data_IF_707977475663
#
_entry.id   IF_707977475663
#
_cell.length_a   1.000
_cell.length_b   1.000
_cell.length_c   1.000
_cell.angle_alpha   90.00
_cell.angle_beta   90.00
_cell.angle_gamma   90.00
#
_symmetry.space_group_name_H-M   'P 1'
#
loop_
_entity.id
_entity.type
_entity.pdbx_description
1 polymer ?
#
# COMPACT_ATOMS: atom_id res chain seq x y z
N UNK A 1 20.26 -8.94 31.55
CA UNK A 1 20.72 -8.34 30.73
C UNK A 1 19.86 -8.05 29.63
N UNK A 2 18.86 -9.36 29.64
CA UNK A 2 17.53 -8.90 28.47
C UNK A 2 16.51 -7.73 28.11
N UNK A 3 16.38 -7.45 29.96
CA UNK A 3 15.31 -6.30 30.33
C UNK A 3 15.86 -4.92 30.01
N UNK A 4 17.77 -4.66 30.49
CA UNK A 4 18.50 -3.08 29.83
C UNK A 4 18.62 -3.53 28.16
N UNK A 5 18.54 -4.31 27.75
CA UNK A 5 18.66 -4.21 26.11
C UNK A 5 17.16 -3.56 25.68
N UNK A 6 16.41 -4.47 26.17
CA UNK A 6 15.10 -4.01 25.78
C UNK A 6 14.11 -2.50 25.84
N UNK A 7 14.95 -2.17 27.14
CA UNK A 7 15.01 -0.74 27.32
C UNK A 7 15.76 0.04 26.69
N UNK A 8 16.58 -0.16 26.23
CA UNK A 8 17.32 0.35 25.51
C UNK A 8 16.83 0.48 23.90
N UNK A 9 16.64 -0.37 23.48
CA UNK A 9 15.96 -0.85 22.14
C UNK A 9 14.43 0.08 22.01
N UNK A 10 13.81 0.09 23.52
CA UNK A 10 12.31 1.42 23.39
C UNK A 10 12.79 2.72 23.07
N UNK A 11 14.12 3.36 23.51
CA UNK A 11 14.36 4.07 23.95
C UNK A 11 14.99 4.83 22.62
N UNK A 12 15.41 4.14 21.99
CA UNK A 12 16.06 4.18 20.66
C UNK A 12 15.05 4.11 19.04
N UNK A 13 14.13 3.23 19.43
CA UNK A 13 13.24 3.16 18.17
C UNK A 13 11.85 4.09 18.44
N UNK A 14 12.15 4.64 19.57
CA UNK A 14 10.75 5.39 20.06
C UNK A 14 10.95 6.40 20.45
N UNK A 15 12.36 7.11 20.12
CA UNK A 15 12.61 8.36 20.69
C UNK A 15 10.95 9.54 20.25
N UNK A 16 10.55 10.13 21.23
CA UNK A 16 9.48 11.21 21.06
C UNK A 16 8.04 10.47 20.95
N UNK A 17 7.86 9.17 21.06
CA UNK A 17 6.97 8.24 21.32
C UNK A 17 5.93 7.97 22.71
N UNK A 18 5.46 8.81 22.92
CA UNK A 18 4.71 7.76 24.55
C UNK A 18 3.76 6.25 24.55
N UNK A 19 4.34 5.84 24.47
CA UNK A 19 3.71 4.24 24.53
C UNK A 19 3.44 3.64 25.28
N UNK A 20 1.91 3.46 25.96
CA UNK A 20 1.27 2.47 27.12
C UNK A 20 1.88 1.43 26.82
N UNK A 21 2.05 0.59 28.07
CA UNK A 21 2.05 -1.04 28.28
C UNK A 21 1.00 -1.84 27.22
N UNK A 22 1.55 -2.26 26.57
CA UNK A 22 0.67 -2.86 25.70
C UNK A 22 0.53 -2.66 24.25
N UNK A 23 0.85 -1.61 24.21
CA UNK A 23 0.49 -1.01 22.62
C UNK A 23 1.75 -1.28 21.51
N UNK A 24 2.81 -1.65 22.45
CA UNK A 24 4.19 -1.76 21.22
C UNK A 24 4.10 -2.51 20.30
N UNK A 25 3.54 -3.91 20.57
CA UNK A 25 3.44 -5.12 19.75
C UNK A 25 2.41 -4.32 18.59
N UNK A 26 1.24 -3.57 18.56
CA UNK A 26 0.29 -3.51 17.64
C UNK A 26 0.84 -2.08 17.16
N UNK A 27 1.73 -1.23 17.37
CA UNK A 27 2.66 -0.15 16.80
C UNK A 27 3.25 -0.85 15.74
N UNK A 28 4.47 -1.86 16.54
CA UNK A 28 5.58 -2.48 15.55
C UNK A 28 4.98 -3.33 14.67
N UNK A 29 3.59 -3.93 14.77
CA UNK A 29 2.99 -4.37 13.17
C UNK A 29 2.49 -3.36 12.50
N UNK A 30 2.29 -2.57 13.11
CA UNK A 30 1.54 -1.15 12.15
C UNK A 30 3.02 -0.36 10.81
N UNK A 31 4.05 -0.80 12.00
CA UNK A 31 4.82 0.38 11.42
C UNK A 31 5.64 -0.81 10.40
N UNK A 32 6.05 -2.36 10.61
CA UNK A 32 6.04 -3.53 10.01
C UNK A 32 4.99 -3.63 8.62
N UNK A 33 4.22 -3.19 8.42
CA UNK A 33 2.99 -3.01 7.65
C UNK A 33 2.91 -2.35 6.39
N UNK A 34 3.23 -0.89 6.94
CA UNK A 34 3.58 -0.01 6.33
C UNK A 34 4.82 0.20 5.56
N UNK A 35 5.80 -0.72 5.92
CA UNK A 35 7.26 -0.51 5.56
C UNK A 35 7.24 -1.53 4.83
N UNK A 36 6.29 -2.82 4.56
CA UNK A 36 6.49 -3.70 3.36
C UNK A 36 5.64 -3.31 2.63
N UNK A 37 4.18 -2.47 2.09
CA UNK A 37 3.47 -2.23 1.66
C UNK A 37 4.39 -0.99 0.90
N UNK A 38 5.48 0.24 1.31
CA UNK A 38 5.75 1.03 1.05
C UNK A 38 6.71 0.28 -0.06
N UNK A 39 7.50 -0.77 1.02
CA UNK A 39 8.80 -1.50 0.19
C UNK A 39 8.50 -2.27 -1.36
N UNK A 40 7.48 -2.73 -0.92
CA UNK A 40 6.62 -3.55 -2.54
C UNK A 40 6.38 -2.20 -3.57
N UNK A 41 5.89 -1.41 -3.09
CA UNK A 41 5.04 -0.30 -4.49
C UNK A 41 6.64 0.38 -4.51
N UNK A 42 7.84 0.33 -4.04
CA UNK A 42 8.94 1.07 -4.36
C UNK A 42 9.88 -0.11 -5.24
N UNK A 43 9.69 -1.19 -5.19
CA UNK A 43 10.02 -2.65 -6.03
C UNK A 43 9.61 -2.25 -7.63
N UNK A 44 7.91 -2.39 -7.43
CA UNK A 44 7.15 -2.45 -8.74
C UNK A 44 7.23 -0.88 -9.40
N UNK A 45 7.75 -0.28 -9.35
CA UNK A 45 8.01 1.30 -9.67
C UNK A 45 8.70 0.99 -10.70
N UNK A 46 10.43 0.81 -10.98
CA UNK A 46 10.80 0.67 -11.79
C UNK A 46 10.32 -0.36 -12.76
N UNK A 47 9.71 -1.54 -12.45
CA UNK A 47 9.41 -2.41 -13.22
C UNK A 47 8.00 -1.79 -14.15
N UNK A 48 7.43 -1.13 -13.27
CA UNK A 48 6.50 -0.56 -14.58
C UNK A 48 6.91 0.39 -14.94
N UNK A 49 7.97 1.60 -14.88
CA UNK A 49 8.60 2.44 -15.64
C UNK A 49 9.53 1.64 -16.99
N UNK A 50 10.03 0.60 -16.91
CA UNK A 50 10.81 0.03 -17.67
C UNK A 50 9.38 -0.69 -18.62
N UNK A 51 8.77 -1.53 -18.06
CA UNK A 51 7.85 -2.28 -19.25
C UNK A 51 7.28 -0.83 -20.05
N UNK A 52 6.74 0.38 -19.66
CA UNK A 52 6.17 1.16 -20.96
C UNK A 52 6.76 1.36 -21.25
N UNK A 53 8.28 1.85 -21.09
CA UNK A 53 9.44 2.04 -22.13
C UNK A 53 9.65 1.67 -22.80
N UNK A 54 10.22 0.08 -22.93
CA UNK A 54 10.32 -0.97 -23.57
C UNK A 54 9.20 -1.22 -24.60
N UNK A 55 8.01 -1.62 -24.37
CA UNK A 55 6.96 -1.73 -25.07
C UNK A 55 6.21 -0.35 -25.81
N UNK A 56 6.61 0.80 -25.13
CA UNK A 56 5.69 2.01 -25.78
C UNK A 56 7.07 3.16 -26.13
N UNK A 57 6.24 4.01 -26.17
CA UNK A 57 7.37 5.15 -26.43
C UNK A 57 6.42 6.12 -25.13
N UNK A 58 7.52 7.38 -24.93
CA UNK A 58 7.32 8.35 -24.65
C UNK A 58 5.25 9.24 -24.29
N UNK A 59 5.02 8.96 -25.56
CA UNK A 59 3.51 9.52 -25.94
C UNK A 59 3.05 8.56 -25.25
N UNK A 60 2.95 7.21 -25.46
CA UNK A 60 2.42 6.47 -24.41
C UNK A 60 2.53 6.49 -23.07
N UNK A 61 3.32 6.42 -22.58
CA UNK A 61 3.40 6.88 -21.56
C UNK A 61 2.68 7.89 -20.67
N UNK A 62 2.32 9.13 -21.27
CA UNK A 62 1.63 10.23 -20.61
C UNK A 62 0.09 10.00 -21.19
N UNK A 63 -0.40 8.88 -22.12
CA UNK A 63 -1.40 8.63 -22.46
C UNK A 63 -2.02 7.78 -21.15
N UNK A 64 -0.81 7.00 -21.29
CA UNK A 64 -1.54 6.09 -19.88
C UNK A 64 -1.08 6.62 -18.08
N UNK A 65 -0.19 8.14 -17.93
CA UNK A 65 -0.54 8.89 -16.92
C UNK A 65 -2.02 9.35 -16.83
N UNK A 66 -2.69 9.97 -17.99
CA UNK A 66 -3.46 10.20 -18.21
C UNK A 66 -4.82 9.23 -18.01
N UNK A 67 -5.12 8.50 -18.71
CA UNK A 67 -6.02 7.08 -18.41
C UNK A 67 -5.85 7.05 -16.91
N UNK A 68 -4.84 6.65 -16.01
CA UNK A 68 -4.56 6.45 -14.25
C UNK A 68 -5.48 7.73 -14.09
N UNK A 69 -4.92 8.91 -13.96
CA UNK A 69 -5.67 9.78 -13.37
C UNK A 69 -7.70 9.66 -13.52
N UNK A 70 -7.93 9.63 -14.55
CA UNK A 70 -9.41 9.64 -14.92
C UNK A 70 -9.71 8.51 -14.51
N UNK A 71 -9.10 7.26 -14.55
CA UNK A 71 -9.60 5.77 -13.35
C UNK A 71 -9.75 6.29 -12.13
N UNK A 72 -8.51 7.16 -11.46
CA UNK A 72 -8.67 7.30 -10.20
C UNK A 72 -9.76 8.21 -9.92
N UNK A 73 -10.20 9.21 -10.91
CA UNK A 73 -10.87 10.24 -10.24
C UNK A 73 -12.35 9.56 -10.52
N UNK A 74 -12.45 8.46 -11.14
CA UNK A 74 -13.64 7.52 -11.28
C UNK A 74 -13.82 6.46 -9.65
N UNK A 75 -12.95 5.98 -9.54
CA UNK A 75 -12.44 4.75 -8.97
C UNK A 75 -12.25 5.56 -7.35
N UNK A 76 -12.10 6.21 -6.86
CA UNK A 76 -11.98 6.56 -5.14
C UNK A 76 -13.43 7.22 -4.57
N UNK A 77 -14.15 7.65 -5.37
CA UNK A 77 -15.72 8.05 -4.67
C UNK A 77 -16.21 6.39 -4.63
N UNK A 78 -16.13 5.58 -5.87
CA UNK A 78 -16.70 3.75 -5.56
C UNK A 78 -16.10 3.39 -4.67
N UNK A 79 -14.26 3.44 -4.17
CA UNK A 79 -14.01 2.61 -3.18
C UNK A 79 -14.45 3.60 -2.35
N UNK A 80 -14.67 4.76 -1.68
CA UNK A 80 -15.01 5.43 -0.75
C UNK A 80 -16.55 5.11 -0.52
N UNK A 81 -17.24 4.65 -1.10
CA UNK A 81 -18.87 3.82 -0.72
C UNK A 81 -18.43 3.11 -0.63
N UNK A 82 -18.03 2.21 -1.07
CA UNK A 82 -17.64 0.52 -0.72
C UNK A 82 -16.71 0.26 0.59
N UNK A 83 -15.80 1.09 0.70
CA UNK A 83 -15.51 0.54 2.37
C UNK A 83 -16.23 1.07 3.32
N UNK A 84 -17.08 1.97 3.34
CA UNK A 84 -18.03 1.81 4.86
C UNK A 84 -19.11 0.79 4.65
N UNK A 85 -19.09 0.25 3.85
CA UNK A 85 -20.18 -1.08 4.11
C UNK A 85 -19.69 -2.36 4.82
N UNK A 86 -18.39 -2.45 4.79
CA UNK A 86 -17.55 -3.64 4.70
C UNK A 86 -16.82 -3.80 6.11
N UNK A 87 -16.55 -4.05 6.80
CA UNK A 87 -15.64 -4.33 8.05
C UNK A 87 -14.33 -4.07 7.37
N UNK A 88 -13.48 -3.02 7.54
CA UNK A 88 -12.46 -2.93 7.74
C UNK A 88 -11.07 -4.15 6.98
N UNK A 89 -10.95 -4.37 8.61
CA UNK A 89 -10.36 -5.99 8.18
C UNK A 89 -10.78 -7.23 7.39
N UNK A 90 -12.06 -7.57 6.79
CA UNK A 90 -12.58 -8.33 5.54
C UNK A 90 -12.34 -7.69 4.65
N UNK A 91 -12.43 -6.50 4.43
CA UNK A 91 -11.99 -5.78 3.35
C UNK A 91 -10.46 -5.52 2.84
N UNK A 92 -9.76 -5.38 3.68
CA UNK A 92 -7.90 -5.37 3.54
C UNK A 92 -7.48 -6.45 3.35
N UNK A 93 -8.55 -7.46 4.11
CA UNK A 93 -7.90 -9.49 3.42
C UNK A 93 -8.24 -9.46 1.97
N UNK A 94 -9.51 -8.84 1.73
CA UNK A 94 -9.80 -8.98 0.46
C UNK A 94 -8.74 -8.02 -0.73
N UNK A 95 -8.81 -6.80 -0.71
CA UNK A 95 -7.67 -6.23 -1.35
C UNK A 95 -6.18 -6.83 -1.62
N UNK A 96 -5.26 -7.53 -0.19
CA UNK A 96 -4.46 -7.74 -0.37
C UNK A 96 -4.64 -9.26 -1.59
N UNK A 97 -5.48 -10.07 -0.97
CA UNK A 97 -5.88 -11.37 -2.28
C UNK A 97 -5.73 -11.07 -3.74
N UNK A 98 -6.86 -9.65 -4.06
CA UNK A 98 -7.21 -9.35 -5.46
C UNK A 98 -5.50 -9.07 -5.55
N UNK A 99 -4.47 -7.92 -4.40
CA UNK A 99 -3.42 -8.03 -5.77
C UNK A 99 -2.37 -9.40 -5.81
N UNK A 100 -2.56 -10.11 -4.53
CA UNK A 100 -1.33 -11.21 -5.54
C UNK A 100 -2.39 -11.87 -6.59
N UNK A 101 -3.20 -11.89 -6.41
CA UNK A 101 -3.77 -12.33 -7.88
C UNK A 101 -3.47 -12.03 -9.09
N UNK A 102 -3.68 -10.53 -9.31
CA UNK A 102 -3.60 -9.89 -9.82
C UNK A 102 -2.06 -9.82 -10.01
N UNK A 103 -1.19 -9.63 -9.40
CA UNK A 103 0.14 -9.51 -9.65
C UNK A 103 0.74 -10.77 -10.39
N UNK A 104 0.27 -12.04 -9.90
CA UNK A 104 0.48 -13.26 -10.55
C UNK A 104 -0.08 -13.62 -11.78
N UNK A 105 -1.25 -12.83 -12.53
CA UNK A 105 -1.97 -12.65 -13.74
C UNK A 105 -0.98 -11.97 -14.38
N UNK A 106 -0.25 -10.91 -13.76
CA UNK A 106 0.69 -10.18 -14.82
C UNK A 106 1.78 -10.35 -14.98
N UNK A 107 2.62 -11.69 -14.10
CA UNK A 107 3.54 -12.25 -14.66
C UNK A 107 3.50 -13.71 -15.47
N UNK A 108 2.62 -14.28 -15.25
CA UNK A 108 1.93 -15.15 -16.55
C UNK A 108 2.02 -14.55 -17.64
N UNK A 109 0.92 -13.55 -17.77
CA UNK A 109 0.86 -13.26 -19.15
C UNK A 109 2.22 -12.39 -19.57
N UNK A 110 3.22 -11.56 -18.85
CA UNK A 110 4.16 -11.12 -19.32
C UNK A 110 5.00 -12.29 -19.95
N UNK A 111 5.35 -13.65 -19.14
CA UNK A 111 5.75 -14.35 -20.26
C UNK A 111 5.48 -15.13 -20.89
N UNK A 112 4.09 -14.64 -21.75
CA UNK A 112 3.76 -15.55 -22.41
C UNK A 112 3.21 -14.27 -23.88
N UNK A 113 4.61 -13.62 -23.63
CA UNK A 113 4.92 -12.86 -24.69
C UNK A 113 3.43 -11.37 -25.05
N UNK A 114 2.89 -10.96 -23.84
CA UNK A 114 1.61 -10.38 -24.07
C UNK A 114 2.25 -9.04 -23.73
N UNK A 115 1.92 -7.96 -24.45
CA UNK A 115 2.12 -6.79 -24.30
C UNK A 115 0.90 -6.12 -23.18
N UNK A 116 1.70 -5.90 -21.78
CA UNK A 116 0.78 -5.82 -20.32
C UNK A 116 1.21 -4.21 -20.01
N UNK A 117 2.47 -3.24 -20.47
CA UNK A 117 2.83 -2.29 -19.89
C UNK A 117 1.86 -1.14 -19.37
N UNK A 118 0.58 -1.04 -20.88
CA UNK A 118 -0.11 0.25 -20.09
C UNK A 118 -0.90 -0.63 -19.03
N UNK A 119 -1.48 -1.49 -19.27
CA UNK A 119 -2.38 -2.46 -18.01
C UNK A 119 -2.06 -2.20 -16.88
N UNK A 120 -0.70 -2.93 -17.00
CA UNK A 120 0.15 -2.97 -15.81
C UNK A 120 0.44 -1.60 -14.72
N UNK A 121 1.01 -0.48 -15.64
CA UNK A 121 1.12 0.56 -15.70
C UNK A 121 -0.30 1.37 -14.87
N UNK A 122 -1.27 1.67 -15.37
CA UNK A 122 -3.08 1.92 -14.69
C UNK A 122 -3.12 1.23 -13.33
N UNK A 123 -2.94 -0.20 -13.58
CA UNK A 123 -2.83 -0.81 -12.38
C UNK A 123 -2.09 -0.64 -11.26
N UNK A 124 -1.02 -0.20 -11.60
CA UNK A 124 0.12 -0.49 -9.73
C UNK A 124 -0.33 1.06 -9.55
N UNK A 125 -0.89 2.25 -10.21
CA UNK A 125 -0.80 3.29 -10.05
C UNK A 125 -2.09 3.27 -9.48
N UNK A 126 -3.39 2.76 -9.35
CA UNK A 126 -4.40 2.66 -8.62
C UNK A 126 -4.34 1.68 -7.29
N UNK A 127 -3.48 0.51 -7.88
CA UNK A 127 -3.31 -0.71 -6.21
C UNK A 127 -2.59 0.69 -5.26
N UNK A 128 -1.46 1.87 -6.16
CA UNK A 128 -1.01 1.88 -4.64
C UNK A 128 -1.75 3.43 -3.85
N UNK A 129 -2.36 3.88 -4.42
CA UNK A 129 -3.22 5.02 -4.10
C UNK A 129 -4.09 4.03 -3.25
N UNK A 130 -4.95 3.07 -3.34
CA UNK A 130 -5.72 2.21 -2.67
C UNK A 130 -5.24 1.50 -1.89
N UNK A 131 -3.91 0.88 -1.62
CA UNK A 131 -3.55 0.13 -0.43
C UNK A 131 -2.97 1.63 0.46
N UNK A 132 -2.64 2.47 0.17
CA UNK A 132 -2.06 3.20 1.13
C UNK A 132 -3.45 4.03 2.12
N UNK A 133 -4.43 3.68 1.16
CA UNK A 133 -6.12 4.92 1.73
C UNK A 133 -6.22 3.84 2.46
N UNK A 134 -6.64 2.57 2.15
CA UNK A 134 -6.72 1.37 2.85
C UNK A 134 -6.13 1.12 4.62
N UNK A 135 -4.47 1.14 4.53
CA UNK A 135 -3.68 1.38 5.29
C UNK A 135 -4.19 2.04 6.45
N UNK A 136 -4.19 3.36 5.95
CA UNK A 136 -4.92 4.78 7.01
C UNK A 136 -6.27 4.38 7.41
N UNK A 137 -7.45 3.71 6.27
CA UNK A 137 -8.57 3.50 7.08
C UNK A 137 -8.40 2.48 8.19
N UNK A 138 -7.22 1.65 8.21
CA UNK A 138 -7.16 0.26 9.16
C UNK A 138 -6.98 1.25 10.31
N UNK A 139 -5.76 2.24 10.22
CA UNK A 139 -5.13 2.43 11.34
C UNK A 139 -5.87 3.01 12.34
N UNK A 140 -6.90 4.28 11.20
CA UNK A 140 -7.90 5.49 12.05
C UNK A 140 -8.90 4.40 12.81
N UNK A 141 -9.13 2.95 12.42
CA UNK A 141 -10.23 2.31 13.43
C UNK A 141 -9.58 1.35 14.66
N UNK A 142 -7.89 1.34 14.20
CA UNK A 142 -7.29 0.49 15.40
C UNK A 142 -6.33 1.65 16.80
N UNK A 143 -6.84 2.93 16.32
CA UNK A 143 -6.48 3.67 16.95
C UNK A 143 -7.55 4.93 17.96
N UNK A 144 -8.05 5.22 18.62
CA UNK A 144 -8.80 6.17 19.27
C UNK A 144 -7.67 7.23 18.41
N UNK A 145 -9.04 8.64 18.39
CA UNK A 145 -7.79 9.81 17.98
C UNK A 145 -7.20 10.78 19.10
N UNK A 146 -6.86 9.92 20.25
CA UNK A 146 -6.09 10.43 21.15
C UNK A 146 -5.08 9.74 21.06
N UNK A 147 -5.15 8.46 20.59
CA UNK A 147 -3.90 7.62 20.40
C UNK A 147 -3.18 7.75 19.39
N UNK A 148 -3.85 8.43 18.14
CA UNK A 148 -3.77 8.40 17.10
C UNK A 148 -2.68 9.75 16.81
N UNK A 149 -3.07 10.97 17.41
CA UNK A 149 -2.09 12.32 17.86
C UNK A 149 -0.80 12.37 18.38
N UNK A 150 -0.62 11.20 19.49
CA UNK A 150 0.22 10.78 19.79
C UNK A 150 1.27 9.76 19.32
N UNK A 151 0.74 9.27 18.64
CA UNK A 151 1.84 8.04 17.70
C UNK A 151 2.00 8.46 16.28
N UNK A 152 0.79 9.62 15.90
CA UNK A 152 1.50 10.13 14.31
C UNK A 152 1.60 11.65 14.08
#
# INVERSE_FOLDING_TARGET
MASRVRGLLKRTLFLGVDLKPGETTGVLAMFISLFLILFTAYLLKPAREMLILTEGTAEIRSYAVALQALLLLVFIPIYGKFSRQFDNYRYMRVVIVVCIATLLAFAIAGKSGLSISVVYFVWLGAYSVLIIAQFWAFASELYSREAGERLF
#
